data_IF_240340924331
#
_entry.id   IF_240340924331
#
_cell.length_a   1.000
_cell.length_b   1.000
_cell.length_c   1.000
_cell.angle_alpha   90.00
_cell.angle_beta   90.00
_cell.angle_gamma   90.00
#
_symmetry.space_group_name_H-M   'P 1'
#
loop_
_entity.id
_entity.type
_entity.pdbx_description
1 polymer ?
#
# COMPACT_ATOMS: atom_id res chain seq x y z
N UNK A 1 -17.28 -42.26 -19.45
CA UNK A 1 -17.40 -40.70 -20.31
C UNK A 1 -17.50 -39.70 -19.34
N UNK A 2 -16.64 -38.62 -18.97
CA UNK A 2 -16.56 -37.40 -18.68
C UNK A 2 -17.20 -36.59 -19.59
N UNK A 3 -18.24 -36.38 -20.18
CA UNK A 3 -19.10 -35.42 -20.76
C UNK A 3 -18.15 -33.70 -20.62
N UNK A 4 -17.69 -33.05 -21.41
CA UNK A 4 -17.09 -32.15 -21.19
C UNK A 4 -17.97 -31.28 -21.94
N UNK A 5 -17.99 -30.19 -20.25
CA UNK A 5 -18.97 -28.68 -21.18
C UNK A 5 -18.73 -28.08 -22.73
N UNK A 6 -20.03 -28.05 -23.58
CA UNK A 6 -19.85 -27.65 -24.12
C UNK A 6 -19.20 -26.22 -24.38
N UNK A 7 -18.32 -25.73 -25.51
CA UNK A 7 -17.38 -24.30 -25.57
C UNK A 7 -18.27 -22.86 -24.83
N UNK A 8 -19.37 -22.85 -25.07
CA UNK A 8 -20.13 -21.75 -24.78
C UNK A 8 -20.30 -21.45 -23.07
N UNK A 9 -20.51 -22.51 -22.65
CA UNK A 9 -20.52 -22.79 -20.98
C UNK A 9 -19.32 -22.50 -20.51
N UNK A 10 -17.80 -23.01 -21.23
CA UNK A 10 -16.57 -22.42 -20.53
C UNK A 10 -16.50 -21.13 -20.93
N UNK A 11 -16.58 -20.55 -22.02
CA UNK A 11 -16.85 -19.10 -22.04
C UNK A 11 -17.39 -17.92 -20.94
N UNK A 12 -18.52 -18.90 -20.64
CA UNK A 12 -19.54 -17.85 -19.35
C UNK A 12 -19.00 -18.06 -18.52
N UNK A 13 -17.78 -19.41 -18.35
CA UNK A 13 -17.17 -19.44 -16.28
C UNK A 13 -16.28 -18.94 -16.41
N UNK A 14 -15.78 -18.60 -17.81
CA UNK A 14 -14.48 -17.43 -17.72
C UNK A 14 -14.90 -15.89 -17.28
N UNK A 15 -16.29 -15.46 -18.25
CA UNK A 15 -16.47 -14.04 -18.65
C UNK A 15 -17.14 -13.98 -16.82
N UNK A 16 -17.69 -15.39 -16.45
CA UNK A 16 -17.93 -14.70 -14.68
C UNK A 16 -16.73 -14.50 -14.28
N UNK A 17 -16.00 -15.67 -14.49
CA UNK A 17 -14.41 -15.40 -13.18
C UNK A 17 -13.80 -14.60 -13.27
N UNK A 18 -13.34 -14.02 -14.82
CA UNK A 18 -13.28 -12.47 -15.04
C UNK A 18 -13.90 -11.26 -14.48
N UNK A 19 -15.15 -11.51 -14.64
CA UNK A 19 -16.15 -10.62 -13.67
C UNK A 19 -15.79 -10.60 -11.90
N UNK A 20 -16.03 -12.15 -11.42
CA UNK A 20 -15.81 -11.84 -10.42
C UNK A 20 -14.27 -11.61 -9.63
N UNK A 21 -13.59 -11.94 -10.40
CA UNK A 21 -11.93 -10.81 -10.14
C UNK A 21 -12.31 -9.15 -10.44
N UNK A 22 -13.16 -8.73 -11.30
CA UNK A 22 -13.40 -7.30 -11.26
C UNK A 22 -14.54 -6.99 -10.04
N UNK A 23 -14.75 -7.91 -9.67
CA UNK A 23 -15.64 -7.06 -8.63
C UNK A 23 -15.12 -6.48 -7.22
N UNK A 24 -15.51 -5.14 -7.08
CA UNK A 24 -14.74 -4.67 -5.69
C UNK A 24 -15.78 -5.75 -4.57
N UNK A 25 -15.45 -7.08 -4.04
CA UNK A 25 -15.90 -7.25 -2.87
C UNK A 25 -15.42 -7.21 -1.87
N UNK A 26 -14.68 -6.31 -1.47
CA UNK A 26 -13.85 -5.49 -0.80
C UNK A 26 -13.36 -3.90 -0.47
N UNK A 27 -13.69 -3.50 0.62
CA UNK A 27 -13.04 -2.61 1.21
C UNK A 27 -11.45 -2.04 0.49
N UNK A 28 -11.05 -1.40 0.20
CA UNK A 28 -9.43 -1.35 0.10
C UNK A 28 -8.59 -2.02 0.91
N UNK A 29 -8.09 -2.74 0.20
CA UNK A 29 -6.51 -3.91 0.83
C UNK A 29 -5.87 -2.82 1.76
N UNK A 30 -6.08 -3.10 3.08
CA UNK A 30 -4.95 -2.03 3.52
C UNK A 30 -3.43 -2.56 3.60
N UNK A 31 -2.58 -1.82 3.06
CA UNK A 31 -0.94 -1.95 3.44
C UNK A 31 -0.52 -2.42 2.24
N UNK A 32 0.66 -2.10 1.62
CA UNK A 32 1.28 -2.56 0.27
C UNK A 32 1.33 -3.98 0.27
N UNK A 33 1.66 -5.17 0.79
CA UNK A 33 1.94 -5.81 0.91
C UNK A 33 0.34 -6.81 0.35
N UNK A 34 -1.04 -6.03 0.50
CA UNK A 34 -2.07 -6.79 0.47
C UNK A 34 -2.42 -5.86 -0.81
N UNK A 35 -2.80 -4.76 -1.18
CA UNK A 35 -2.01 -4.40 -2.69
C UNK A 35 -1.82 -4.76 -3.26
N UNK A 36 -0.30 -4.75 -2.96
CA UNK A 36 0.46 -6.55 -4.32
C UNK A 36 0.06 -6.99 -4.94
N UNK A 37 -0.58 -8.33 -3.58
CA UNK A 37 -1.24 -9.42 -3.74
C UNK A 37 -1.97 -9.66 -4.58
N UNK A 38 -3.36 -8.35 -4.55
CA UNK A 38 -4.61 -8.42 -5.42
C UNK A 38 -4.13 -7.80 -6.57
N UNK A 39 -3.12 -7.04 -6.77
CA UNK A 39 -2.46 -6.41 -8.09
C UNK A 39 -2.28 -7.78 -9.15
N UNK A 40 -1.49 -9.12 -7.87
CA UNK A 40 -0.73 -9.97 -8.48
C UNK A 40 -2.06 -10.87 -9.48
N UNK A 41 -3.25 -11.05 -9.09
CA UNK A 41 -4.38 -11.53 -9.41
C UNK A 41 -4.65 -11.50 -11.01
N UNK A 42 -3.89 -10.60 -11.35
CA UNK A 42 -4.01 -10.39 -12.76
C UNK A 42 -3.26 -11.12 -13.86
N UNK A 43 -2.31 -11.77 -13.43
CA UNK A 43 -1.04 -12.69 -13.39
C UNK A 43 -1.72 -14.15 -13.76
N UNK A 44 -2.36 -14.37 -12.61
CA UNK A 44 -3.31 -16.25 -13.10
C UNK A 44 -4.39 -15.77 -14.33
N UNK A 45 -5.00 -14.90 -13.92
CA UNK A 45 -6.16 -14.59 -14.12
C UNK A 45 -6.07 -14.51 -16.09
N UNK A 46 -4.98 -13.42 -16.47
CA UNK A 46 -4.66 -12.71 -17.92
C UNK A 46 -4.05 -14.73 -18.58
N UNK A 47 -3.47 -15.29 -17.76
CA UNK A 47 -2.45 -16.63 -18.12
C UNK A 47 -3.47 -17.81 -18.46
N UNK A 48 -4.61 -17.87 -18.13
CA UNK A 48 -5.99 -18.50 -17.72
C UNK A 48 -6.50 -18.26 -19.10
N UNK A 49 -6.61 -17.32 -19.06
CA UNK A 49 -7.64 -16.10 -20.12
C UNK A 49 -6.73 -16.74 -21.65
N UNK A 50 -5.51 -16.41 -21.53
CA UNK A 50 -4.72 -16.78 -22.41
C UNK A 50 -4.80 -18.07 -23.24
N UNK A 51 -4.82 -19.01 -22.14
CA UNK A 51 -4.25 -20.28 -22.35
C UNK A 51 -5.81 -20.76 -23.06
N UNK A 52 -7.35 -20.38 -22.42
CA UNK A 52 -8.57 -20.11 -23.07
C UNK A 52 -8.78 -20.26 -24.60
N UNK A 53 -8.18 -19.01 -24.93
CA UNK A 53 -8.33 -18.52 -25.90
C UNK A 53 -7.49 -19.22 -27.20
N UNK A 54 -6.52 -19.22 -27.19
CA UNK A 54 -5.20 -20.36 -27.61
C UNK A 54 -5.70 -21.72 -28.20
N UNK A 55 -6.77 -22.20 -27.53
CA UNK A 55 -7.27 -23.62 -28.21
C UNK A 55 -8.59 -23.11 -28.80
N UNK A 56 -8.98 -22.06 -29.05
CA UNK A 56 -9.99 -21.42 -29.91
C UNK A 56 -9.03 -20.66 -30.95
N UNK A 57 -8.47 -20.14 -31.39
CA UNK A 57 -8.30 -19.36 -32.12
C UNK A 57 -6.79 -19.52 -33.09
N UNK A 58 -5.87 -18.97 -34.37
CA UNK A 58 -4.57 -19.07 -34.34
C UNK A 58 -3.79 -18.44 -33.64
N UNK A 59 -2.79 -19.60 -33.50
CA UNK A 59 -1.50 -18.76 -32.49
C UNK A 59 -1.36 -17.27 -32.58
N UNK A 60 -0.69 -16.46 -33.65
CA UNK A 60 -0.34 -15.59 -32.88
C UNK A 60 -1.66 -14.40 -33.91
N UNK A 61 -3.09 -14.99 -33.42
CA UNK A 61 -3.90 -13.88 -33.04
C UNK A 61 -3.94 -13.78 -31.57
N UNK A 62 -3.57 -15.08 -30.77
CA UNK A 62 -4.24 -14.83 -29.29
C UNK A 62 -3.28 -13.65 -28.69
N UNK A 63 -1.74 -13.35 -28.81
CA UNK A 63 -1.01 -12.67 -28.62
C UNK A 63 -1.25 -11.29 -28.88
N UNK A 64 -1.65 -10.94 -29.84
CA UNK A 64 -1.93 -9.63 -30.49
C UNK A 64 -3.75 -9.04 -29.63
N UNK A 65 -4.53 -9.96 -29.84
CA UNK A 65 -5.46 -10.05 -29.37
C UNK A 65 -5.70 -9.78 -27.73
N UNK A 66 -4.70 -10.80 -26.84
CA UNK A 66 -4.78 -10.77 -25.30
C UNK A 66 -3.97 -9.18 -24.74
N UNK A 67 -3.24 -9.03 -25.82
CA UNK A 67 -2.63 -7.81 -25.33
C UNK A 67 -3.43 -6.41 -25.45
N UNK A 68 -3.75 -6.43 -26.13
CA UNK A 68 -4.78 -5.44 -26.62
C UNK A 68 -6.33 -5.83 -25.53
N UNK A 69 -7.06 -6.54 -25.01
CA UNK A 69 -7.77 -6.70 -23.87
C UNK A 69 -7.38 -6.21 -22.46
N UNK A 70 -5.99 -6.47 -22.39
CA UNK A 70 -4.94 -5.97 -21.14
C UNK A 70 -5.32 -4.42 -21.22
N UNK A 71 -4.74 -3.92 -22.24
CA UNK A 71 -5.00 -2.36 -22.04
C UNK A 71 -5.94 -1.59 -22.69
N UNK A 72 -7.30 -2.18 -23.13
CA UNK A 72 -8.97 -2.16 -22.89
C UNK A 72 -8.97 -2.19 -21.42
N UNK A 73 -8.50 -3.21 -21.20
CA UNK A 73 -9.12 -3.20 -19.83
C UNK A 73 -8.20 -1.98 -18.80
N UNK A 74 -7.18 -1.45 -18.91
CA UNK A 74 -6.18 -0.26 -18.09
C UNK A 74 -7.18 0.99 -18.95
N UNK A 75 -7.48 1.11 -20.09
CA UNK A 75 -7.67 2.36 -20.47
C UNK A 75 -9.33 2.67 -19.25
N UNK A 76 -10.33 1.78 -19.50
CA UNK A 76 -11.27 1.50 -19.38
C UNK A 76 -11.55 1.95 -17.57
N UNK A 77 -10.74 1.33 -17.12
CA UNK A 77 -10.48 1.18 -15.05
C UNK A 77 -10.58 2.81 -14.81
N UNK A 78 -10.25 3.53 -15.34
CA UNK A 78 -10.46 5.24 -14.95
C UNK A 78 -11.86 5.61 -14.97
N UNK A 79 -13.09 4.88 -15.86
CA UNK A 79 -14.34 5.49 -15.88
C UNK A 79 -14.95 4.84 -14.91
N UNK A 80 -14.14 3.97 -14.12
CA UNK A 80 -15.06 2.96 -13.23
C UNK A 80 -14.39 3.47 -11.74
N UNK A 81 -13.79 4.53 -11.90
CA UNK A 81 -13.32 5.46 -10.72
C UNK A 81 -11.42 4.73 -10.17
N UNK A 82 -10.97 3.98 -10.83
CA UNK A 82 -9.84 2.98 -10.39
C UNK A 82 -8.49 4.09 -11.12
N UNK A 83 -7.53 3.99 -10.36
CA UNK A 83 -6.57 4.77 -10.75
C UNK A 83 -5.63 3.72 -11.87
N UNK A 84 -5.93 4.08 -13.52
CA UNK A 84 -4.65 3.51 -14.23
C UNK A 84 -3.97 3.41 -13.77
N UNK A 85 -2.88 2.12 -13.23
CA UNK A 85 -1.72 1.94 -12.87
C UNK A 85 -0.68 0.83 -14.03
N UNK A 86 0.35 1.62 -14.89
CA UNK A 86 1.12 1.31 -15.29
C UNK A 86 1.75 -0.64 -14.72
N UNK A 87 1.65 -0.61 -13.62
CA UNK A 87 1.50 -2.23 -12.81
C UNK A 87 0.72 -3.23 -12.98
N UNK A 88 -0.81 -2.79 -13.42
CA UNK A 88 -1.78 -3.74 -13.65
C UNK A 88 -1.89 -4.42 -15.09
N UNK A 89 -1.46 -3.14 -15.88
CA UNK A 89 -0.85 -3.62 -17.16
C UNK A 89 0.09 -3.99 -17.78
N UNK A 90 0.92 -4.32 -16.21
CA UNK A 90 2.50 -4.90 -16.75
C UNK A 90 2.11 -6.74 -16.30
N UNK A 91 1.57 -6.54 -15.16
CA UNK A 91 1.27 -7.76 -14.21
C UNK A 91 0.32 -8.60 -15.20
N UNK A 92 -0.91 -7.94 -15.90
CA UNK A 92 -1.79 -8.53 -16.98
C UNK A 92 -1.04 -9.15 -18.15
N UNK A 93 -0.37 -8.17 -19.00
CA UNK A 93 0.93 -8.62 -20.08
C UNK A 93 1.86 -9.89 -19.50
N UNK A 94 2.26 -9.86 -18.24
CA UNK A 94 3.23 -10.97 -17.77
C UNK A 94 2.77 -12.38 -17.51
N UNK A 95 1.19 -12.39 -17.10
CA UNK A 95 0.09 -13.25 -17.10
C UNK A 95 0.38 -13.85 -18.95
N UNK A 96 -0.07 -13.09 -19.46
CA UNK A 96 -0.05 -13.07 -21.08
C UNK A 96 1.13 -14.21 -21.58
N UNK A 97 2.70 -13.39 -21.25
CA UNK A 97 3.43 -14.22 -21.55
C UNK A 97 3.94 -15.60 -20.75
N UNK A 98 3.90 -15.60 -19.74
CA UNK A 98 3.61 -16.53 -18.66
C UNK A 98 3.09 -18.13 -19.26
N UNK A 99 2.13 -17.48 -19.72
CA UNK A 99 0.90 -18.63 -20.64
C UNK A 99 1.32 -19.20 -21.91
N UNK A 100 2.21 -18.12 -23.09
CA UNK A 100 2.51 -18.75 -23.72
C UNK A 100 3.78 -19.01 -24.29
N UNK A 101 4.71 -18.68 -22.69
CA UNK A 101 6.01 -19.39 -22.56
C UNK A 101 6.00 -20.84 -22.26
N UNK A 102 5.19 -21.30 -21.38
CA UNK A 102 4.94 -22.81 -21.03
C UNK A 102 4.01 -23.78 -21.97
N UNK A 103 3.26 -23.04 -22.87
CA UNK A 103 2.51 -23.41 -23.59
C UNK A 103 3.75 -23.83 -25.01
N UNK A 104 4.47 -22.52 -25.09
CA UNK A 104 5.47 -23.05 -26.39
C UNK A 104 6.61 -23.99 -25.92
N UNK A 105 6.82 -24.44 -24.85
CA UNK A 105 7.80 -25.21 -24.20
C UNK A 105 6.96 -26.11 -23.56
N UNK A 106 5.58 -26.59 -24.01
CA UNK A 106 4.83 -28.37 -24.11
C UNK A 106 4.94 -28.66 -25.44
N UNK A 107 5.55 -27.36 -26.60
CA UNK A 107 5.97 -28.32 -28.10
C UNK A 107 7.47 -29.23 -27.96
N UNK A 108 7.14 -30.14 -29.02
CA UNK A 108 8.35 -31.08 -29.22
C UNK A 108 9.70 -30.13 -29.79
N UNK A 109 9.69 -29.06 -29.37
CA UNK A 109 10.69 -28.23 -30.31
C UNK A 109 12.10 -28.27 -29.31
N UNK A 110 13.46 -27.84 -30.30
CA UNK A 110 14.16 -27.52 -29.98
C UNK A 110 14.63 -26.48 -28.63
N UNK A 111 13.63 -25.62 -28.86
CA UNK A 111 13.96 -24.49 -27.88
C UNK A 111 12.88 -24.47 -26.57
N UNK A 112 12.25 -25.75 -26.40
CA UNK A 112 11.59 -26.32 -25.00
C UNK A 112 12.26 -25.55 -23.33
N UNK A 113 13.55 -25.15 -23.57
CA UNK A 113 14.19 -25.17 -22.94
C UNK A 113 14.52 -23.77 -22.26
N UNK A 114 14.10 -22.86 -23.20
CA UNK A 114 14.43 -21.92 -23.64
C UNK A 114 12.78 -21.04 -23.25
N UNK A 115 12.11 -21.59 -23.59
CA UNK A 115 10.80 -21.23 -22.93
C UNK A 115 10.38 -21.16 -21.77
N UNK A 116 10.99 -22.68 -21.17
CA UNK A 116 10.45 -22.94 -19.86
C UNK A 116 11.33 -21.50 -18.75
N UNK A 117 12.55 -21.46 -19.08
CA UNK A 117 13.61 -20.57 -18.19
C UNK A 117 13.00 -19.10 -19.04
N UNK A 118 12.24 -18.67 -19.77
CA UNK A 118 11.39 -17.82 -19.67
C UNK A 118 10.10 -17.38 -19.46
N UNK A 119 9.67 -18.64 -18.95
CA UNK A 119 8.04 -18.62 -17.85
C UNK A 119 8.51 -18.45 -16.81
N UNK A 120 9.49 -19.22 -15.65
CA UNK A 120 10.18 -19.12 -14.39
C UNK A 120 10.32 -17.61 -14.55
N UNK A 121 11.30 -16.52 -15.30
CA UNK A 121 11.97 -15.87 -15.29
C UNK A 121 10.91 -14.51 -15.32
N UNK A 122 10.03 -14.65 -15.94
CA UNK A 122 8.78 -14.10 -15.80
C UNK A 122 7.76 -13.88 -14.52
N UNK A 123 7.63 -15.19 -13.61
CA UNK A 123 7.21 -15.36 -12.71
C UNK A 123 7.74 -15.09 -11.53
N UNK A 124 9.26 -15.47 -11.43
CA UNK A 124 9.94 -14.83 -10.73
C UNK A 124 10.11 -13.10 -10.80
N UNK A 125 9.96 -12.88 -11.72
CA UNK A 125 9.74 -11.18 -11.64
C UNK A 125 8.65 -10.74 -11.23
N UNK A 126 7.35 -11.12 -11.47
CA UNK A 126 6.14 -10.69 -10.96
C UNK A 126 6.30 -11.07 -9.02
N UNK A 127 7.09 -12.19 -8.61
CA UNK A 127 6.88 -12.16 -7.73
C UNK A 127 8.40 -11.40 -6.41
N UNK A 128 9.09 -11.35 -7.31
CA UNK A 128 9.79 -10.39 -6.53
C UNK A 128 9.73 -9.36 -6.20
N UNK A 129 8.89 -8.62 -5.68
CA UNK A 129 8.77 -7.15 -5.21
C UNK A 129 7.81 -8.18 -4.05
N UNK A 130 7.00 -8.97 -3.75
CA UNK A 130 6.80 -9.77 -2.56
C UNK A 130 7.84 -10.10 -1.62
N UNK A 131 9.55 -10.16 -1.67
CA UNK A 131 10.20 -10.14 -0.88
C UNK A 131 10.23 -8.91 -0.46
N UNK A 132 10.72 -7.91 -0.43
CA UNK A 132 11.10 -6.51 0.16
C UNK A 132 10.17 -6.15 1.21
N UNK A 133 8.64 -6.47 -0.09
CA UNK A 133 7.76 -5.84 1.18
C UNK A 133 7.21 -6.86 2.35
N UNK A 134 7.29 -7.79 2.42
CA UNK A 134 7.79 -9.41 3.45
C UNK A 134 8.76 -8.79 4.77
N UNK A 135 9.81 -8.84 4.16
CA UNK A 135 10.69 -8.17 4.79
C UNK A 135 10.42 -6.66 5.89
N UNK A 136 9.92 -5.81 4.54
CA UNK A 136 9.63 -4.51 5.45
C UNK A 136 8.50 -4.89 6.43
N UNK A 137 7.23 -5.50 6.13
CA UNK A 137 5.91 -5.70 7.76
C UNK A 137 7.07 -6.63 8.79
N UNK A 138 7.92 -7.48 8.17
CA UNK A 138 8.51 -7.98 9.33
C UNK A 138 9.60 -7.67 10.19
N UNK A 139 10.22 -6.20 9.86
CA UNK A 139 11.18 -5.41 10.12
C UNK A 139 10.15 -4.48 11.27
N UNK A 140 9.04 -4.46 10.26
CA UNK A 140 8.30 -3.52 10.96
C UNK A 140 7.43 -3.86 13.19
N UNK A 141 6.87 -4.70 12.16
CA UNK A 141 6.80 -5.86 13.19
C UNK A 141 7.89 -5.65 14.85
N UNK A 142 8.86 -6.31 14.00
CA UNK A 142 10.44 -6.64 15.40
C UNK A 142 10.58 -4.79 15.77
N UNK A 143 10.63 -3.92 15.10
CA UNK A 143 10.79 -2.65 15.22
C UNK A 143 9.96 -2.30 16.48
N UNK A 144 8.56 -2.76 16.36
CA UNK A 144 7.83 -1.89 17.30
C UNK A 144 8.22 -2.12 18.88
N UNK A 145 8.01 -1.03 19.56
CA UNK A 145 6.84 0.08 19.43
C UNK A 145 7.32 1.30 18.68
N UNK A 146 8.73 1.45 17.30
CA UNK A 146 9.10 2.23 16.93
C UNK A 146 8.49 1.82 15.92
N UNK A 147 7.57 2.80 15.28
CA UNK A 147 7.01 3.12 13.84
C UNK A 147 7.61 3.46 12.95
N UNK A 148 8.60 4.88 13.03
CA UNK A 148 9.39 5.03 11.85
C UNK A 148 10.61 5.99 12.66
N UNK A 149 11.99 5.45 11.96
CA UNK A 149 12.93 6.01 12.50
C UNK A 149 13.76 6.35 10.93
N UNK A 150 13.26 6.38 9.63
CA UNK A 150 13.92 6.23 8.64
C UNK A 150 15.10 6.02 8.23
N UNK A 151 15.59 4.89 8.72
CA UNK A 151 16.61 4.19 8.53
C UNK A 151 16.49 3.26 7.70
N UNK A 152 15.32 2.31 7.31
CA UNK A 152 15.64 1.83 5.73
C UNK A 152 14.54 2.51 5.13
N UNK A 153 15.42 2.36 3.57
CA UNK A 153 14.44 3.41 2.29
C UNK A 153 12.90 2.68 2.60
N UNK A 154 12.43 1.91 2.81
CA UNK A 154 11.13 1.17 2.83
C UNK A 154 10.59 1.68 3.92
N UNK A 155 11.20 1.94 4.70
CA UNK A 155 10.05 2.36 5.81
C UNK A 155 9.14 3.81 5.07
N UNK A 156 10.18 4.83 4.69
CA UNK A 156 9.46 5.69 3.58
C UNK A 156 8.34 5.36 2.25
N UNK A 157 7.86 4.41 2.49
CA UNK A 157 6.92 3.84 1.35
C UNK A 157 5.64 3.38 2.30
N UNK A 158 6.16 3.44 3.76
CA UNK A 158 4.90 2.84 4.64
C UNK A 158 3.90 4.54 4.57
N UNK A 159 4.88 5.84 3.93
CA UNK A 159 3.83 6.65 4.09
C UNK A 159 3.16 7.07 2.76
N UNK A 160 2.16 8.05 3.32
CA UNK A 160 1.32 8.73 1.81
C UNK A 160 1.05 10.11 1.82
N UNK A 161 1.71 11.06 0.81
CA UNK A 161 1.82 12.25 0.69
C UNK A 161 0.62 12.78 0.23
N UNK A 162 -0.25 13.64 0.96
CA UNK A 162 -1.74 14.39 0.30
C UNK A 162 -0.82 15.80 0.22
N UNK A 163 -0.77 16.33 -1.12
CA UNK A 163 -0.23 17.31 -1.77
C UNK A 163 0.85 17.73 -1.09
N UNK A 164 1.77 16.84 -0.74
CA UNK A 164 3.53 16.93 0.21
C UNK A 164 3.96 15.32 -1.10
N UNK A 165 4.97 16.32 -1.41
CA UNK A 165 6.34 15.37 -1.87
C UNK A 165 6.87 14.66 -0.48
N UNK A 166 7.35 13.47 -0.49
CA UNK A 166 7.80 13.00 0.35
C UNK A 166 9.38 12.66 0.06
N UNK A 167 10.45 12.82 0.94
CA UNK A 167 12.02 12.60 0.56
C UNK A 167 12.21 12.01 1.94
N UNK A 168 13.35 10.92 1.43
CA UNK A 168 14.22 10.95 2.42
C UNK A 168 15.91 11.46 2.72
N UNK A 169 15.89 12.06 4.02
CA UNK A 169 17.02 12.91 3.75
C UNK A 169 17.91 12.53 5.24
N UNK A 170 19.22 12.54 5.24
CA UNK A 170 20.04 12.38 6.02
C UNK A 170 20.01 13.69 6.78
N UNK A 171 20.21 13.46 7.88
CA UNK A 171 20.20 14.58 8.99
C UNK A 171 21.60 14.15 10.11
N UNK A 172 22.32 15.16 10.31
CA UNK A 172 23.22 15.13 11.52
C UNK A 172 22.82 13.95 12.87
N UNK A 173 21.69 14.22 13.26
CA UNK A 173 21.08 12.81 13.64
C UNK A 173 21.16 11.37 13.38
N UNK A 174 20.72 11.14 12.17
CA UNK A 174 20.42 10.59 11.34
C UNK A 174 19.47 10.69 10.37
N UNK A 175 18.38 9.50 10.28
CA UNK A 175 17.59 9.92 8.85
C UNK A 175 16.38 10.81 9.29
N UNK A 176 15.89 11.29 7.96
CA UNK A 176 14.66 11.75 8.30
C UNK A 176 13.32 11.84 7.30
N UNK A 177 12.32 11.68 7.23
CA UNK A 177 11.37 12.17 5.99
C UNK A 177 11.14 13.76 6.26
N UNK A 178 11.58 13.96 5.04
CA UNK A 178 11.23 15.57 3.97
C UNK A 178 9.63 15.67 4.18
N UNK A 179 8.69 16.15 4.43
CA UNK A 179 7.76 16.31 3.55
C UNK A 179 7.96 17.71 3.39
N UNK A 180 7.75 17.97 2.18
CA UNK A 180 7.56 19.07 1.38
C UNK A 180 6.06 19.37 0.54
N UNK A 181 5.51 20.92 0.81
CA UNK A 181 4.26 20.99 0.38
C UNK A 181 4.76 21.37 -0.99
N UNK A 182 3.79 20.63 -2.01
CA UNK A 182 3.82 20.91 -3.17
C UNK A 182 2.74 21.29 -3.93
N UNK A 183 1.46 20.93 -3.47
CA UNK A 183 0.40 21.48 -4.10
C UNK A 183 -0.51 22.40 -3.07
N UNK A 184 -1.27 23.25 -2.94
CA UNK A 184 -1.91 24.12 -2.58
C UNK A 184 -3.64 23.41 -2.12
N UNK A 185 -3.24 22.67 -1.48
CA UNK A 185 -4.60 22.27 -0.41
C UNK A 185 -5.04 22.01 0.79
N UNK A 186 -6.00 21.65 0.83
CA UNK A 186 -6.56 21.84 2.88
C UNK A 186 -5.90 20.61 3.02
N UNK A 187 -5.22 20.73 4.08
CA UNK A 187 -4.73 19.78 5.14
C UNK A 187 -3.66 18.63 4.22
N UNK A 188 -2.60 19.45 3.74
CA UNK A 188 -1.50 18.76 2.82
C UNK A 188 -0.46 18.22 3.90
N UNK A 189 -0.12 17.19 3.46
CA UNK A 189 0.56 16.12 4.95
C UNK A 189 1.39 15.10 4.49
N UNK A 190 1.38 14.18 5.39
CA UNK A 190 2.17 12.82 5.73
C UNK A 190 1.24 11.33 6.12
N UNK A 191 0.94 10.71 5.75
CA UNK A 191 -0.24 9.78 6.66
C UNK A 191 0.76 8.22 6.38
N UNK A 192 1.37 7.81 7.74
CA UNK A 192 1.64 6.51 8.02
C UNK A 192 0.17 5.25 7.68
N UNK A 193 0.49 4.71 6.95
CA UNK A 193 -0.84 4.39 5.80
C UNK A 193 -0.45 2.75 6.66
N UNK A 194 0.66 2.21 6.54
CA UNK A 194 1.46 0.95 6.93
C UNK A 194 2.16 0.61 8.34
N UNK A 195 2.05 0.33 9.54
CA UNK A 195 2.02 -0.01 10.30
C UNK A 195 1.82 -0.89 11.14
N UNK A 196 2.54 -1.60 12.01
CA UNK A 196 1.84 -2.61 13.37
C UNK A 196 0.53 -1.85 13.73
N UNK A 197 -0.52 -2.96 13.91
CA UNK A 197 -2.22 -1.81 14.25
C UNK A 197 -2.51 -1.75 15.84
N UNK A 198 -2.10 -2.61 16.32
CA UNK A 198 -2.16 -3.35 17.21
C UNK A 198 -1.62 -2.34 18.39
N UNK A 199 -1.93 -0.84 18.95
CA UNK A 199 -1.74 -0.23 19.92
C UNK A 199 -2.10 -0.03 21.31
N UNK A 200 -2.91 -1.31 21.25
CA UNK A 200 -3.79 -1.61 22.44
C UNK A 200 -3.13 -1.00 23.94
N UNK A 201 -1.52 -1.46 23.97
CA UNK A 201 -0.93 -0.94 25.01
C UNK A 201 -0.33 0.08 25.02
N UNK A 202 -0.50 1.36 24.19
CA UNK A 202 0.11 2.60 24.24
C UNK A 202 -0.25 3.02 25.37
N UNK A 203 0.82 4.01 26.11
CA UNK A 203 0.47 4.82 27.41
C UNK A 203 0.69 5.82 26.22
N UNK A 204 1.65 6.61 25.35
CA UNK A 204 1.76 7.29 24.52
C UNK A 204 2.24 7.30 23.57
N UNK A 205 2.27 8.47 22.61
CA UNK A 205 2.25 8.23 21.31
C UNK A 205 3.79 9.82 20.82
N UNK A 206 4.67 9.29 20.94
CA UNK A 206 5.67 10.62 20.47
C UNK A 206 6.36 10.38 18.82
N UNK A 207 6.57 11.70 18.60
CA UNK A 207 6.63 12.46 17.52
C UNK A 207 8.00 13.63 17.22
N UNK A 208 8.83 12.87 16.70
CA UNK A 208 10.08 13.85 16.95
C UNK A 208 10.30 14.23 15.61
N UNK A 209 9.68 15.56 15.39
CA UNK A 209 10.13 16.45 14.05
C UNK A 209 11.34 18.00 14.24
N UNK A 210 11.74 18.26 13.17
CA UNK A 210 12.20 19.51 12.85
C UNK A 210 11.68 20.83 11.83
N UNK A 211 11.67 21.52 12.48
CA UNK A 211 10.59 22.79 12.07
C UNK A 211 12.02 23.76 11.22
N UNK A 212 12.25 23.93 9.86
CA UNK A 212 13.15 25.09 9.68
C UNK A 212 12.58 26.39 9.58
N UNK A 213 11.58 26.75 9.85
CA UNK A 213 10.80 28.64 9.79
C UNK A 213 11.19 29.16 10.92
N UNK A 214 11.24 30.62 10.47
CA UNK A 214 11.39 31.31 11.30
C UNK A 214 10.36 31.83 12.83
N UNK A 215 9.26 31.21 12.47
CA UNK A 215 8.30 31.57 13.43
C UNK A 215 7.68 30.20 14.25
N UNK A 216 6.42 30.27 15.02
CA UNK A 216 5.83 28.83 15.29
C UNK A 216 5.00 28.76 14.22
N UNK A 217 4.83 27.61 13.99
CA UNK A 217 3.74 27.05 13.25
C UNK A 217 2.82 25.79 13.41
N UNK A 218 1.77 25.88 13.25
CA UNK A 218 0.60 24.94 13.53
C UNK A 218 0.81 23.74 12.79
N UNK A 219 0.76 22.33 13.75
CA UNK A 219 0.63 21.27 13.09
C UNK A 219 0.13 20.09 14.12
N UNK A 220 -0.89 19.65 12.58
CA UNK A 220 -1.59 18.30 13.16
C UNK A 220 -1.32 17.35 13.32
N UNK A 221 -1.80 16.55 14.36
CA UNK A 221 -1.39 15.24 14.89
C UNK A 221 -2.77 14.88 14.42
N UNK A 222 -2.82 13.14 13.56
CA UNK A 222 -4.29 12.47 14.18
C UNK A 222 -4.03 11.08 13.71
N UNK A 223 -4.83 9.96 14.68
CA UNK A 223 -4.76 8.69 14.11
C UNK A 223 -6.29 8.49 13.73
N UNK A 224 -6.52 6.92 12.71
CA UNK A 224 -7.87 6.53 13.03
C UNK A 224 -7.78 5.32 12.97
N UNK A 225 -8.51 5.06 13.82
CA UNK A 225 -9.16 3.18 14.18
C UNK A 225 -10.00 2.67 12.63
N UNK A 226 -10.60 3.42 11.86
CA UNK A 226 -11.40 2.99 10.98
C UNK A 226 -11.03 3.26 9.60
N UNK A 227 -11.32 2.06 8.55
CA UNK A 227 -10.69 2.71 6.93
C UNK A 227 -11.86 4.21 6.59
N UNK A 228 -11.20 4.50 5.59
CA UNK A 228 -12.08 5.85 4.96
C UNK A 228 -11.18 7.41 6.08
N UNK A 229 -12.18 8.59 5.24
CA UNK A 229 -12.07 9.56 6.05
C UNK A 229 -13.33 9.46 6.77
N UNK A 230 -13.51 9.45 8.15
CA UNK A 230 -14.15 9.76 8.76
C UNK A 230 -14.86 10.80 9.22
N UNK A 231 -15.90 11.49 9.51
CA UNK A 231 -16.39 12.77 9.87
C UNK A 231 -15.41 13.82 10.95
N UNK A 232 -15.42 14.85 10.60
CA UNK A 232 -14.56 15.37 11.58
C UNK A 232 -14.51 15.37 12.91
N UNK A 233 -16.19 15.25 13.25
CA UNK A 233 -16.32 14.82 14.68
C UNK A 233 -16.05 13.29 15.40
N UNK A 234 -15.86 12.56 14.43
CA UNK A 234 -15.23 10.93 14.44
C UNK A 234 -13.73 10.95 14.75
N UNK A 235 -12.80 12.08 14.70
CA UNK A 235 -11.33 11.86 14.59
C UNK A 235 -10.46 12.28 15.43
N UNK A 236 -9.72 11.76 16.45
CA UNK A 236 -8.75 11.90 16.90
C UNK A 236 -7.48 12.21 16.56
N UNK A 237 -8.03 14.20 17.03
CA UNK A 237 -6.44 14.68 16.40
C UNK A 237 -6.25 15.61 17.50
N UNK A 238 -4.87 16.31 17.47
CA UNK A 238 -4.35 16.79 17.97
C UNK A 238 -3.20 18.35 17.98
N UNK A 239 -3.70 19.46 18.15
CA UNK A 239 -3.14 20.61 17.44
C UNK A 239 -2.12 20.68 18.39
N UNK A 240 -1.01 21.37 17.42
CA UNK A 240 0.48 21.54 18.15
C UNK A 240 0.60 23.13 17.62
N UNK A 241 1.77 23.58 18.28
CA UNK A 241 2.24 25.23 17.84
C UNK A 241 3.97 24.87 18.17
N UNK A 242 4.66 24.65 16.24
CA UNK A 242 6.27 23.83 16.47
C UNK A 242 6.65 25.37 16.67
N UNK A 243 7.96 25.60 17.45
CA UNK A 243 8.62 25.90 17.49
C UNK A 243 10.04 26.28 16.45
N UNK A 244 10.38 26.99 16.04
CA UNK A 244 11.71 26.78 15.16
C UNK A 244 12.74 25.77 15.52
N UNK A 245 13.43 24.82 15.22
CA UNK A 245 14.04 24.01 15.54
C UNK A 245 12.95 22.57 15.50
N UNK A 246 13.80 21.58 16.61
CA UNK A 246 13.72 20.26 16.89
C UNK A 246 11.96 20.23 17.77
N UNK A 247 11.27 19.54 17.80
CA UNK A 247 10.13 19.70 18.51
C UNK A 247 9.50 17.91 18.99
N UNK A 248 9.45 17.77 20.12
CA UNK A 248 9.05 16.32 20.51
C UNK A 248 7.43 16.35 20.57
N UNK A 249 6.91 16.34 19.99
CA UNK A 249 4.95 16.10 20.27
C UNK A 249 4.91 15.00 21.23
N UNK A 250 3.93 14.93 22.09
CA UNK A 250 3.53 14.05 22.44
C UNK A 250 2.05 13.91 22.91
N UNK A 251 1.27 12.34 22.65
CA UNK A 251 0.12 12.65 22.82
C UNK A 251 -0.45 11.36 23.86
N UNK A 252 -1.27 11.38 25.05
CA UNK A 252 -0.95 10.49 26.05
C UNK A 252 -2.33 9.48 25.63
N UNK A 253 -2.61 8.34 26.11
CA UNK A 253 -3.67 7.56 25.55
C UNK A 253 -4.76 7.91 26.32
N UNK A 254 -5.09 8.90 27.47
CA UNK A 254 -6.03 9.04 28.46
C UNK A 254 -6.80 10.12 26.79
N UNK A 255 -5.68 10.79 26.27
CA UNK A 255 -6.60 12.40 25.32
C UNK A 255 -7.26 11.71 24.24
N UNK A 256 -6.96 10.43 23.64
CA UNK A 256 -7.47 9.78 22.80
C UNK A 256 -8.52 9.08 22.96
N UNK A 257 -9.09 8.55 24.19
CA UNK A 257 -9.61 7.79 24.62
C UNK A 257 -11.42 7.72 24.43
N UNK A 258 -11.43 8.80 23.63
CA UNK A 258 -12.86 9.15 22.67
C UNK A 258 -12.89 10.56 21.98
N UNK A 259 -13.17 10.30 20.73
CA UNK A 259 -13.64 11.12 19.98
C UNK A 259 -14.29 12.53 20.10
N UNK A 260 -14.08 13.43 19.51
CA UNK A 260 -15.43 14.51 19.88
C UNK A 260 -16.94 14.44 20.12
N UNK A 261 -17.39 13.54 19.22
CA UNK A 261 -18.14 13.03 19.31
C UNK A 261 -19.14 12.13 20.63
N UNK A 262 -18.18 11.25 20.82
CA UNK A 262 -17.89 10.43 22.30
C UNK A 262 -17.87 8.95 21.97
N UNK A 263 -17.63 8.69 20.64
CA UNK A 263 -17.28 7.64 19.96
C UNK A 263 -16.11 7.04 20.66
N UNK A 264 -15.96 5.89 21.53
CA UNK A 264 -14.47 5.40 21.77
C UNK A 264 -13.91 4.97 20.62
N UNK A 265 -12.41 5.19 20.74
CA UNK A 265 -11.10 5.02 19.64
C UNK A 265 -10.88 3.69 20.23
N UNK A 266 -10.84 3.05 19.07
CA UNK A 266 -9.78 1.53 19.01
C UNK A 266 -8.51 1.63 18.65
N UNK A 267 -8.11 1.39 19.86
CA UNK A 267 -6.43 1.04 19.67
C UNK A 267 -5.80 0.11 19.33
N UNK A 268 -6.99 -1.10 19.41
CA UNK A 268 -6.58 -2.28 18.58
C UNK A 268 -6.28 -2.37 17.21
N UNK A 269 -7.10 -1.97 16.75
CA UNK A 269 -6.88 -1.23 15.14
C UNK A 269 -6.82 0.22 14.64
N UNK A 270 -5.23 0.57 15.07
CA UNK A 270 -4.88 2.00 13.92
C UNK A 270 -4.39 1.51 12.73
N UNK A 271 -5.41 2.29 11.89
CA UNK A 271 -5.18 1.89 10.07
C UNK A 271 -4.36 2.93 9.67
N UNK A 272 -4.20 4.33 10.17
CA UNK A 272 -2.88 5.28 10.01
C UNK A 272 -2.88 6.27 11.02
N UNK A 273 -1.91 7.08 10.45
CA UNK A 273 -1.55 8.14 11.40
C UNK A 273 -1.02 9.16 10.22
N UNK A 274 -1.83 10.50 10.57
CA UNK A 274 -1.37 11.56 10.09
C UNK A 274 -0.80 12.88 10.88
N UNK A 275 0.46 13.41 9.43
CA UNK A 275 1.07 14.40 10.16
C UNK A 275 0.38 15.75 9.36
N UNK A 276 0.11 16.74 9.21
CA UNK A 276 -0.20 17.53 8.69
C UNK A 276 -0.49 19.11 9.25
N UNK A 277 0.04 19.95 7.98
CA UNK A 277 -0.67 21.59 8.27
C UNK A 277 -2.15 21.32 8.33
N UNK A 278 -2.50 22.78 8.90
CA UNK A 278 -3.95 22.54 8.36
C UNK A 278 -4.31 23.80 7.31
N UNK A 279 -3.35 24.48 6.96
CA UNK A 279 -3.02 25.61 5.82
C UNK A 279 -1.82 25.39 5.41
N UNK A 280 -1.16 25.07 4.34
CA UNK A 280 0.14 25.48 3.95
C UNK A 280 0.83 26.25 2.55
N UNK A 281 1.34 27.08 2.71
CA UNK A 281 1.90 27.73 1.16
C UNK A 281 2.76 26.23 0.46
N UNK A 282 2.87 25.95 -0.67
CA UNK A 282 3.87 25.79 -1.70
C UNK A 282 5.02 25.93 -1.34
N UNK A 283 5.83 24.85 -1.04
CA UNK A 283 7.27 24.96 -0.96
C UNK A 283 7.54 24.50 0.98
N UNK A 284 6.47 24.93 1.70
CA UNK A 284 6.76 24.75 3.09
C UNK A 284 7.28 23.54 3.35
N UNK A 285 8.00 23.35 4.71
CA UNK A 285 8.73 21.97 4.57
C UNK A 285 9.09 21.75 6.51
N UNK A 286 8.44 20.42 6.53
CA UNK A 286 8.84 19.63 7.63
C UNK A 286 9.75 18.43 7.68
N UNK A 287 10.74 18.03 8.66
CA UNK A 287 11.53 16.95 8.69
C UNK A 287 11.08 15.88 9.92
N UNK A 288 10.44 14.45 9.84
CA UNK A 288 10.08 13.58 10.81
C UNK A 288 11.11 12.96 11.17
N UNK A 289 11.76 12.78 12.23
CA UNK A 289 12.56 12.20 12.36
C UNK A 289 12.50 11.29 12.69
N UNK A 290 11.60 11.08 14.07
CA UNK A 290 11.13 9.58 14.91
C UNK A 290 9.56 9.69 15.08
N UNK A 291 8.99 8.04 14.93
CA UNK A 291 7.19 8.18 15.46
C UNK A 291 7.77 6.85 16.12
N UNK A 292 7.08 7.05 17.50
CA UNK A 292 7.14 5.75 18.65
C UNK A 292 6.54 5.68 19.16
N UNK A 293 5.80 4.74 19.90
CA UNK A 293 4.79 4.72 21.25
C UNK A 293 5.97 4.42 22.25
N UNK A 294 5.18 4.57 23.09
CA UNK A 294 5.60 3.93 25.09
C UNK A 294 4.21 3.37 25.31
N UNK A 295 4.62 1.85 25.99
CA UNK A 295 3.66 0.96 25.82
C UNK A 295 3.85 0.91 27.42
N UNK A 296 2.63 0.54 28.19
CA UNK A 296 2.05 0.62 29.03
C UNK A 296 3.07 -0.83 29.78
N UNK A 297 4.00 -0.44 30.97
CA UNK A 297 4.95 -1.45 31.00
C UNK A 297 4.06 -2.88 31.81
N UNK A 298 3.88 -4.26 31.21
CA UNK A 298 3.24 -4.94 32.02
C UNK A 298 3.81 -5.19 33.56
N UNK A 299 2.46 -5.52 34.37
CA UNK A 299 2.33 -5.76 35.62
C UNK A 299 3.61 -6.84 35.72
N UNK A 300 4.79 -6.62 36.51
CA UNK A 300 5.82 -7.64 36.49
C UNK A 300 5.30 -8.54 37.63
N UNK A 301 4.58 -9.68 37.12
CA UNK A 301 4.37 -10.53 37.83
C UNK A 301 5.22 -10.91 38.83
N UNK A 302 5.15 -10.84 39.94
CA UNK A 302 5.85 -10.88 41.31
C UNK A 302 5.62 -12.72 41.37
N UNK A 303 7.15 -13.11 41.19
CA UNK A 303 7.31 -14.18 41.20
C UNK A 303 7.24 -14.58 42.93
N UNK A 304 5.86 -15.56 42.90
CA UNK A 304 5.38 -15.54 43.99
C UNK A 304 6.58 -17.26 44.14
#
# INVERSE_FOLDING_TARGET
MKRSLPARWRLLVWIGGAIALWLPVTPRPSGRLVEYLFDLMHVPLFALLTFTVWHLRPRWKVLGAMALVVLLVELIQPVLGREAGSRDAFLGLAGVGIALAFHAASARDARRGAWRALGIALLVAVLFPLAPLGLDRYEAGRAFPLLASFRSRMETGRWRGRGCRLTRARTPSGWSLQMEVTQDLEYPGAFLVEAPRDWSQMKELCVALFWPGPGTREFWLRADDRPDSPPYADRVQTVYLLAPGVNRLSVRRSDWTTTPSGRPFHFGHVVSLGLFFGEAARGERVAVQEVRLHLETPPTSEKH
#
